data_IF_928181710149
#
_entry.id   IF_928181710149
#
_cell.length_a   1.000
_cell.length_b   1.000
_cell.length_c   1.000
_cell.angle_alpha   90.00
_cell.angle_beta   90.00
_cell.angle_gamma   90.00
#
_symmetry.space_group_name_H-M   'P 1'
#
loop_
_entity.id
_entity.type
_entity.pdbx_description
1 polymer ?
#
# COMPACT_ATOMS: atom_id res chain seq x y z
N UNK A 1 4.91 -0.15 -6.68
CA UNK A 1 6.12 -0.02 -6.52
C UNK A 1 7.16 -1.04 -5.90
N UNK A 2 8.74 -0.80 -5.68
CA UNK A 2 9.12 -1.29 -5.05
C UNK A 2 10.31 -0.55 -4.39
N UNK A 3 10.72 -0.81 -3.24
CA UNK A 3 11.47 -0.12 -2.15
C UNK A 3 13.02 -0.96 -2.14
N UNK A 4 13.78 -0.60 -2.27
CA UNK A 4 15.26 -0.90 -2.83
C UNK A 4 16.34 -1.09 -1.04
N UNK A 5 16.17 -1.61 0.08
CA UNK A 5 16.98 -1.48 0.91
C UNK A 5 18.74 -1.22 1.25
N UNK A 6 18.87 -1.93 0.20
CA UNK A 6 20.32 -1.25 -0.23
C UNK A 6 20.94 0.08 -0.50
N UNK A 7 19.90 0.52 -1.04
CA UNK A 7 20.03 1.93 -1.52
C UNK A 7 18.98 2.96 -0.48
N UNK A 8 18.28 2.57 -0.32
CA UNK A 8 17.13 3.26 0.59
C UNK A 8 16.09 4.03 -1.09
N UNK A 9 16.07 3.27 -2.35
CA UNK A 9 15.56 4.09 -2.99
C UNK A 9 14.13 3.49 -3.32
N UNK A 10 12.86 4.39 -3.88
CA UNK A 10 11.78 3.85 -4.00
C UNK A 10 11.83 3.88 -5.78
N UNK A 11 11.59 2.60 -6.16
CA UNK A 11 11.06 2.80 -7.90
C UNK A 11 9.23 2.17 -7.70
N UNK A 12 9.11 3.56 -7.92
CA UNK A 12 7.27 3.49 -8.57
C UNK A 12 7.33 2.54 -10.22
N UNK A 13 5.86 2.06 -10.15
CA UNK A 13 5.55 1.29 -11.71
C UNK A 13 4.29 2.15 -11.93
N UNK A 14 4.39 2.42 -13.39
CA UNK A 14 2.94 2.80 -13.53
C UNK A 14 2.44 1.92 -14.95
N UNK A 15 1.42 1.70 -14.53
CA UNK A 15 -0.11 0.98 -15.52
C UNK A 15 -0.82 2.25 -15.82
N UNK A 16 -0.97 1.75 -17.48
CA UNK A 16 -2.19 2.23 -18.26
C UNK A 16 -3.17 1.02 -19.03
N UNK A 17 -4.33 1.15 -18.72
CA UNK A 17 -5.71 0.60 -19.64
C UNK A 17 -6.18 0.05 -18.66
N UNK A 18 -7.10 -1.02 -19.27
CA UNK A 18 -7.87 -1.31 -18.05
C UNK A 18 -6.96 -2.30 -17.44
N UNK A 19 -7.43 -2.81 -16.72
CA UNK A 19 -7.15 -3.98 -15.11
C UNK A 19 -8.28 -4.34 -14.23
N UNK A 20 -8.25 -5.55 -14.16
CA UNK A 20 -8.95 -5.74 -13.24
C UNK A 20 -7.99 -5.90 -11.71
N UNK A 21 -9.44 -5.57 -10.55
CA UNK A 21 -8.54 -5.49 -8.79
C UNK A 21 -8.65 -6.96 -8.65
N UNK A 22 -7.40 -7.64 -8.09
CA UNK A 22 -7.27 -8.75 -8.42
C UNK A 22 -7.18 -8.95 -6.90
N UNK A 23 -6.19 -8.22 -6.12
CA UNK A 23 -6.60 -7.73 -4.91
C UNK A 23 -6.03 -6.69 -4.23
N UNK A 24 -6.56 -6.28 -3.01
CA UNK A 24 -6.50 -4.94 -2.56
C UNK A 24 -6.17 -5.42 -0.89
N UNK A 25 -4.94 -5.05 -0.74
CA UNK A 25 -4.62 -5.47 0.72
C UNK A 25 -3.62 -4.66 1.54
N UNK A 26 -4.34 -4.42 2.70
CA UNK A 26 -3.23 -3.27 3.81
C UNK A 26 -3.59 -2.84 4.93
N UNK A 27 -3.31 -2.01 5.39
CA UNK A 27 -3.48 -0.95 6.85
C UNK A 27 -3.65 0.13 6.65
N UNK A 28 -5.30 0.49 7.45
CA UNK A 28 -4.92 2.19 7.99
C UNK A 28 -4.19 2.45 9.25
N UNK A 29 -3.31 2.95 9.53
CA UNK A 29 -2.55 3.43 10.55
C UNK A 29 -2.86 4.72 11.10
N UNK A 30 -2.16 5.79 11.51
CA UNK A 30 -1.56 6.68 11.99
C UNK A 30 -0.48 7.04 11.77
N UNK A 31 0.16 8.47 11.27
CA UNK A 31 1.51 9.12 11.23
C UNK A 31 1.06 10.40 11.32
N UNK A 32 1.69 10.91 13.03
CA UNK A 32 1.36 12.09 13.40
C UNK A 32 0.15 12.63 13.52
N UNK A 33 -1.05 11.68 13.97
CA UNK A 33 -2.14 11.87 14.06
C UNK A 33 -2.81 12.17 13.03
N UNK A 34 -1.96 11.61 12.12
CA UNK A 34 -3.05 11.87 10.57
C UNK A 34 -3.25 10.23 9.96
N UNK A 35 -4.54 9.80 9.37
CA UNK A 35 -4.40 8.68 8.75
C UNK A 35 -3.59 8.04 7.66
N UNK A 36 -2.78 7.08 8.21
CA UNK A 36 -1.78 6.89 7.14
C UNK A 36 -2.24 5.29 6.57
N UNK A 37 -2.27 5.20 5.27
CA UNK A 37 -2.63 3.56 4.35
C UNK A 37 -1.21 3.27 4.32
N UNK A 38 -1.24 2.12 4.30
CA UNK A 38 -0.11 1.22 3.43
C UNK A 38 -1.07 0.11 3.01
N UNK A 39 -0.83 0.13 1.67
CA UNK A 39 -1.45 -1.06 0.75
C UNK A 39 -0.76 -1.38 -0.39
N UNK A 40 -0.84 -2.84 -0.46
CA UNK A 40 -0.39 -3.30 -1.69
C UNK A 40 -1.51 -3.85 -2.63
N UNK A 41 -1.27 -4.19 -3.95
CA UNK A 41 -2.27 -4.65 -4.95
C UNK A 41 -1.52 -5.36 -5.78
N UNK A 42 -2.34 -6.43 -6.20
CA UNK A 42 -2.15 -7.20 -7.74
C UNK A 42 -3.34 -6.59 -8.31
N UNK A 43 -2.98 -6.62 -10.05
CA UNK A 43 -3.73 -6.07 -10.74
C UNK A 43 -3.53 -7.36 -12.36
N UNK A 44 -4.91 -7.82 -12.13
CA UNK A 44 -4.96 -8.47 -13.89
C UNK A 44 -5.41 -7.40 -15.40
N UNK A 45 -4.38 -8.36 -16.46
CA UNK A 45 -5.02 -7.18 -17.59
C UNK A 45 -5.51 -8.42 -18.57
N UNK A 46 -5.93 -8.20 -19.63
CA UNK A 46 -6.74 -8.53 -20.91
C UNK A 46 -5.98 -9.98 -20.60
N UNK A 47 -4.54 -10.63 -21.25
CA UNK A 47 -3.97 -11.27 -21.00
C UNK A 47 -4.03 -12.33 -20.32
N UNK A 48 -4.24 -12.12 -18.93
CA UNK A 48 -4.29 -12.67 -17.56
C UNK A 48 -2.93 -12.76 -16.67
N UNK A 49 -1.94 -11.54 -17.18
CA UNK A 49 -0.87 -11.66 -16.82
C UNK A 49 -0.86 -10.76 -15.42
N UNK A 50 -0.39 -10.68 -13.93
CA UNK A 50 -0.89 -10.08 -12.88
C UNK A 50 0.86 -9.66 -12.82
N UNK A 51 -0.03 -8.14 -12.06
CA UNK A 51 1.28 -7.00 -11.77
C UNK A 51 0.90 -6.99 -10.31
N UNK A 52 1.92 -6.08 -9.28
CA UNK A 52 1.85 -5.85 -8.45
C UNK A 52 3.17 -5.08 -7.43
N UNK A 53 2.37 -4.76 -6.55
CA UNK A 53 3.69 -4.29 -5.15
C UNK A 53 3.13 -3.44 -4.68
N UNK A 54 3.69 -2.55 -4.07
CA UNK A 54 3.00 -1.20 -3.43
C UNK A 54 2.43 -0.48 -3.91
N UNK A 55 0.89 0.05 -3.70
CA UNK A 55 0.07 0.97 -4.03
C UNK A 55 0.72 2.16 -3.91
N UNK A 56 0.69 3.11 -5.09
CA UNK A 56 0.85 4.73 -4.43
C UNK A 56 -0.37 5.28 -4.77
N UNK A 57 -1.40 4.91 -6.09
CA UNK A 57 -2.27 5.52 -6.43
C UNK A 57 -2.76 4.55 -7.38
N UNK A 58 -4.25 4.24 -7.26
CA UNK A 58 -5.17 3.72 -8.41
C UNK A 58 -6.24 4.60 -8.66
N UNK A 59 -6.94 4.47 -10.04
CA UNK A 59 -8.08 5.74 -10.30
C UNK A 59 -9.11 4.09 -10.70
N UNK A 60 -10.32 4.28 -9.90
CA UNK A 60 -11.33 3.24 -10.13
C UNK A 60 -12.04 4.05 -11.58
N UNK A 61 -12.42 2.74 -12.33
CA UNK A 61 -12.91 3.24 -13.68
C UNK A 61 -14.42 2.78 -13.09
N UNK A 62 -15.11 1.73 -12.56
CA UNK A 62 -16.40 1.10 -12.46
C UNK A 62 -16.66 0.92 -11.04
N UNK A 63 -16.35 -0.31 -10.40
CA UNK A 63 -16.25 -0.37 -8.79
C UNK A 63 -15.07 -0.50 -8.33
N UNK A 64 -14.88 -0.70 -6.46
CA UNK A 64 -13.69 -0.83 -5.79
C UNK A 64 -15.14 -1.71 -4.68
N UNK A 65 -14.64 -2.89 -4.53
CA UNK A 65 -15.83 -3.27 -3.48
C UNK A 65 -14.87 -3.48 -2.30
N UNK A 66 -14.74 -3.02 -1.22
CA UNK A 66 -13.98 -2.94 0.18
C UNK A 66 -14.90 -3.70 1.09
N UNK A 67 -14.11 -4.14 2.25
CA UNK A 67 -14.40 -4.73 3.24
C UNK A 67 -13.02 -3.80 4.38
N UNK A 68 -13.52 -3.31 5.43
CA UNK A 68 -12.47 -2.53 6.11
C UNK A 68 -13.17 -3.46 7.43
N UNK A 69 -12.39 -3.80 8.25
CA UNK A 69 -12.57 -4.39 9.68
C UNK A 69 -11.99 -3.11 10.48
N UNK A 70 -12.52 -3.00 11.34
CA UNK A 70 -12.26 -2.08 12.77
C UNK A 70 -11.35 -2.82 13.42
N UNK A 71 -10.39 -2.61 14.11
CA UNK A 71 -9.52 -3.04 14.86
C UNK A 71 -9.81 -1.62 16.36
N UNK A 72 -9.91 -2.47 17.36
CA UNK A 72 -9.83 -1.21 18.81
C UNK A 72 -8.33 -1.01 19.10
N UNK A 73 -8.16 0.04 19.84
CA UNK A 73 -6.49 1.00 19.73
C UNK A 73 -6.44 1.58 18.13
N UNK A 74 -4.99 1.95 18.75
CA UNK A 74 -4.20 3.20 17.47
C UNK A 74 -2.67 2.56 17.46
N UNK A 75 -2.70 2.50 15.76
CA UNK A 75 -0.89 1.93 16.06
C UNK A 75 -0.13 3.20 15.01
N UNK A 76 0.54 3.81 15.77
CA UNK A 76 1.44 4.80 15.21
C UNK A 76 2.07 4.33 13.83
N UNK A 77 2.94 5.37 13.13
CA UNK A 77 4.11 5.09 12.66
C UNK A 77 5.54 5.99 12.25
N UNK A 78 6.55 5.35 12.81
CA UNK A 78 7.75 6.21 13.03
C UNK A 78 8.96 5.74 12.31
N UNK A 79 9.44 6.98 11.72
CA UNK A 79 10.74 6.79 11.06
C UNK A 79 11.60 6.15 11.35
N UNK A 80 12.02 4.83 10.91
CA UNK A 80 13.60 4.28 10.98
C UNK A 80 14.54 4.51 10.07
N UNK A 81 15.43 5.01 11.28
CA UNK A 81 16.76 5.89 10.25
C UNK A 81 17.29 4.85 9.31
N UNK A 82 17.63 3.57 9.79
CA UNK A 82 18.16 2.65 9.62
C UNK A 82 17.62 1.80 8.11
N UNK A 83 16.24 1.87 8.27
CA UNK A 83 15.70 0.94 7.30
C UNK A 83 15.23 1.90 6.05
N UNK A 84 14.96 3.52 6.64
CA UNK A 84 14.54 4.57 5.49
C UNK A 84 13.12 4.45 5.81
N UNK A 85 12.42 4.23 6.00
CA UNK A 85 10.72 3.76 5.98
C UNK A 85 10.02 4.00 7.66
N UNK A 86 8.87 4.41 7.44
CA UNK A 86 8.08 4.57 8.57
C UNK A 86 7.58 3.23 9.33
N UNK A 87 7.52 2.57 9.89
CA UNK A 87 7.46 1.83 10.32
C UNK A 87 5.67 1.47 11.26
N UNK A 88 5.61 0.67 11.99
CA UNK A 88 4.53 0.56 12.57
C UNK A 88 4.92 0.59 14.55
N UNK A 89 4.76 1.75 14.85
CA UNK A 89 5.13 1.44 16.36
C UNK A 89 3.81 1.21 17.32
N UNK A 90 3.58 0.37 18.05
CA UNK A 90 2.81 -0.04 19.04
C UNK A 90 2.87 0.38 20.46
N UNK A 91 1.71 0.99 21.40
CA UNK A 91 2.02 1.33 22.53
C UNK A 91 2.12 -0.06 23.38
N UNK A 92 3.01 0.58 24.53
CA UNK A 92 3.34 -0.88 25.35
C UNK A 92 1.85 -0.94 26.52
#
# INVERSE_FOLDING_TARGET
GVYFPATQEYKSNQFQGEYEIISLHGTLTTQEDQPYGHFHMSIGDQEGRVFGGHLNRAVISATCELVVTLLEGRVERRMDPEIGLNLMAFEA
#
